data_IF_900151243171
#
_entry.id   IF_900151243171
#
_cell.length_a   1.000
_cell.length_b   1.000
_cell.length_c   1.000
_cell.angle_alpha   90.00
_cell.angle_beta   90.00
_cell.angle_gamma   90.00
#
_symmetry.space_group_name_H-M   'P 1'
#
loop_
_entity.id
_entity.type
_entity.pdbx_description
1 polymer ?
#
# COMPACT_ATOMS: atom_id res chain seq x y z
N UNK A 1 7.92 67.57 7.69
CA UNK A 1 6.92 66.28 8.04
C UNK A 1 6.38 66.29 6.18
N UNK A 2 6.55 65.10 5.73
CA UNK A 2 6.65 65.78 4.12
C UNK A 2 6.88 63.92 4.01
N UNK A 3 5.96 63.66 3.19
CA UNK A 3 6.32 62.17 2.45
C UNK A 3 6.02 60.82 2.88
N UNK A 4 4.94 60.93 3.15
CA UNK A 4 4.19 59.59 3.69
C UNK A 4 3.82 59.04 1.34
N UNK A 5 3.87 57.83 1.59
CA UNK A 5 4.01 57.39 0.09
C UNK A 5 4.71 57.68 -1.18
N UNK A 6 4.98 56.45 -1.83
CA UNK A 6 5.23 55.75 -3.02
C UNK A 6 5.05 54.61 -2.47
N UNK A 7 4.23 53.77 -2.85
CA UNK A 7 4.30 53.15 -4.18
C UNK A 7 5.23 52.07 -4.11
N UNK A 8 4.75 50.39 -3.76
CA UNK A 8 4.02 49.95 -4.68
C UNK A 8 5.03 48.43 -5.22
N UNK A 9 4.32 47.57 -5.41
CA UNK A 9 4.62 46.23 -6.26
C UNK A 9 6.28 45.73 -6.20
N UNK A 10 6.29 44.92 -5.72
CA UNK A 10 7.32 43.29 -6.25
C UNK A 10 6.64 42.25 -5.65
N UNK A 11 5.42 41.88 -6.47
CA UNK A 11 4.99 40.25 -6.44
C UNK A 11 5.78 39.76 -6.73
N UNK A 12 6.39 38.49 -6.05
CA UNK A 12 6.94 37.11 -6.39
C UNK A 12 5.87 36.36 -6.18
N UNK A 13 5.07 36.00 -7.16
CA UNK A 13 4.51 34.87 -6.98
C UNK A 13 5.43 33.33 -7.54
N UNK A 14 5.57 32.89 -6.20
CA UNK A 14 6.45 31.52 -6.32
C UNK A 14 5.22 30.60 -6.97
N UNK A 15 5.40 30.44 -7.91
CA UNK A 15 4.40 29.45 -8.85
C UNK A 15 5.14 27.88 -8.50
N UNK A 16 4.04 26.97 -8.04
CA UNK A 16 3.35 25.85 -7.70
C UNK A 16 4.76 24.90 -7.33
N UNK A 17 4.65 24.45 -7.03
CA UNK A 17 5.34 22.90 -7.36
C UNK A 17 4.73 21.39 -6.00
N UNK A 18 4.51 20.25 -6.74
CA UNK A 18 3.98 19.38 -6.24
C UNK A 18 2.47 18.94 -6.40
N UNK A 19 1.66 18.83 -7.44
CA UNK A 19 0.72 18.62 -7.32
C UNK A 19 0.60 17.32 -8.85
N UNK A 20 1.50 16.54 -8.93
CA UNK A 20 1.43 15.28 -9.38
C UNK A 20 1.41 14.16 -8.84
N UNK A 21 0.76 13.95 -7.93
CA UNK A 21 0.09 12.36 -7.43
C UNK A 21 -0.91 12.04 -7.68
N UNK A 22 -2.02 12.55 -8.51
CA UNK A 22 -3.27 12.12 -8.31
C UNK A 22 -3.88 11.50 -10.02
N UNK A 23 -2.82 11.60 -11.03
CA UNK A 23 -3.78 10.70 -12.03
C UNK A 23 -2.92 9.69 -12.22
N UNK A 24 -2.85 8.60 -11.15
CA UNK A 24 -3.19 7.22 -10.95
C UNK A 24 -4.64 6.24 -11.76
N UNK A 25 -5.13 7.01 -12.71
CA UNK A 25 -6.26 6.24 -13.53
C UNK A 25 -5.06 5.08 -14.19
N UNK A 26 -5.58 3.76 -13.73
CA UNK A 26 -5.70 2.52 -14.35
C UNK A 26 -4.58 1.59 -13.76
N UNK A 27 -4.98 1.21 -12.00
CA UNK A 27 -4.61 -0.18 -11.51
C UNK A 27 -3.53 -0.73 -11.83
N UNK A 28 -2.03 -0.21 -12.11
CA UNK A 28 -1.43 -0.86 -12.20
C UNK A 28 -1.15 -1.29 -10.94
N UNK A 29 -0.06 -2.61 -11.15
CA UNK A 29 0.68 -2.81 -9.76
C UNK A 29 1.59 -1.71 -9.43
N UNK A 30 1.95 -1.35 -8.16
CA UNK A 30 2.53 -0.30 -7.73
C UNK A 30 3.45 -0.62 -6.20
N UNK A 31 4.27 -0.24 -6.22
CA UNK A 31 5.40 0.15 -4.75
C UNK A 31 5.10 1.64 -3.96
N UNK A 32 4.19 1.81 -2.98
CA UNK A 32 4.17 3.11 -2.28
C UNK A 32 5.22 2.99 -1.05
N UNK A 33 6.21 4.11 -1.08
CA UNK A 33 6.80 4.00 0.11
C UNK A 33 6.08 5.42 1.02
N UNK A 34 6.34 4.85 2.31
CA UNK A 34 5.65 6.41 3.33
C UNK A 34 6.74 6.17 4.31
N UNK A 35 7.50 6.89 4.88
CA UNK A 35 8.69 6.91 6.00
C UNK A 35 9.58 5.59 5.96
N UNK A 36 9.94 5.14 5.16
CA UNK A 36 10.55 3.60 5.22
C UNK A 36 9.76 2.39 5.44
N UNK A 37 8.62 2.22 5.21
CA UNK A 37 7.50 1.28 5.04
C UNK A 37 7.27 1.39 3.41
N UNK A 38 6.89 0.28 2.77
CA UNK A 38 6.32 -0.66 1.96
C UNK A 38 5.68 -0.93 1.84
N UNK A 39 4.57 -0.45 0.72
CA UNK A 39 2.81 -0.78 0.54
C UNK A 39 3.32 -1.20 -0.92
N UNK A 40 2.97 -2.61 -1.09
CA UNK A 40 3.05 -3.49 -2.65
C UNK A 40 1.32 -3.25 -2.85
N UNK A 41 0.99 -2.78 -3.52
CA UNK A 41 -0.23 -2.76 -4.67
C UNK A 41 -0.36 -3.69 -5.88
N UNK A 42 -1.42 -4.35 -5.59
CA UNK A 42 -1.71 -5.28 -6.95
C UNK A 42 -2.40 -4.44 -7.83
N UNK A 43 -2.06 -4.64 -9.18
CA UNK A 43 -3.11 -4.21 -10.19
C UNK A 43 -4.62 -5.05 -9.90
N UNK A 44 -6.28 -4.18 -10.32
CA UNK A 44 -7.29 -5.07 -9.87
C UNK A 44 -7.13 -6.24 -10.67
N UNK A 45 -7.36 -7.70 -10.24
CA UNK A 45 -7.36 -8.85 -11.07
C UNK A 45 -8.73 -9.37 -10.60
N UNK A 46 -9.50 -9.98 -11.59
CA UNK A 46 -10.76 -10.98 -10.52
C UNK A 46 -10.34 -12.53 -10.99
N UNK A 47 -9.05 -12.28 -10.50
CA UNK A 47 -8.32 -14.25 -10.19
C UNK A 47 -7.70 -14.49 -9.00
N UNK A 48 -7.86 -13.82 -8.35
CA UNK A 48 -6.94 -14.14 -6.53
C UNK A 48 -8.12 -15.86 -6.07
N UNK A 49 -7.46 -16.67 -6.02
CA UNK A 49 -7.60 -17.92 -5.52
C UNK A 49 -8.14 -17.92 -4.27
N UNK A 50 -8.90 -18.29 -3.97
CA UNK A 50 -9.83 -18.40 -2.89
C UNK A 50 -9.48 -19.21 -1.77
N UNK A 51 -7.90 -17.95 -0.73
CA UNK A 51 -8.07 -18.52 0.42
C UNK A 51 -8.34 -17.65 1.44
N UNK A 52 -8.02 -17.65 2.75
CA UNK A 52 -8.27 -17.09 3.73
C UNK A 52 -6.91 -17.33 4.45
N UNK A 53 -6.52 -16.61 4.93
CA UNK A 53 -5.32 -16.44 5.61
C UNK A 53 -5.32 -15.36 7.55
N UNK A 54 -4.97 -15.91 8.20
CA UNK A 54 -5.02 -15.59 9.99
C UNK A 54 -3.74 -15.37 10.36
N UNK A 55 -3.35 -14.07 11.10
CA UNK A 55 -2.52 -14.07 11.43
C UNK A 55 -1.97 -12.85 11.92
N UNK A 56 -0.93 -12.34 12.63
CA UNK A 56 -0.40 -10.96 12.81
C UNK A 56 -0.29 -10.23 12.01
N UNK A 57 -0.51 -8.94 11.94
CA UNK A 57 -0.11 -7.74 10.46
C UNK A 57 1.28 -7.44 11.41
N UNK A 58 2.48 -7.58 10.67
CA UNK A 58 3.40 -6.80 11.44
C UNK A 58 4.62 -6.17 10.44
N UNK A 59 5.15 -5.46 10.93
CA UNK A 59 5.85 -4.39 9.39
C UNK A 59 7.50 -5.09 10.24
N UNK A 60 7.67 -5.72 9.24
CA UNK A 60 9.25 -6.54 9.04
C UNK A 60 10.51 -5.31 9.17
N UNK A 61 11.81 -5.93 9.69
CA UNK A 61 13.14 -4.64 9.98
C UNK A 61 13.46 -4.09 8.30
N UNK A 62 12.80 -4.72 7.41
CA UNK A 62 13.17 -4.35 5.72
C UNK A 62 11.89 -2.97 5.34
N UNK A 63 11.10 -2.86 6.45
CA UNK A 63 9.97 -1.85 6.16
C UNK A 63 8.77 -2.59 5.23
N UNK A 64 8.79 -3.49 5.27
CA UNK A 64 7.63 -4.26 3.96
C UNK A 64 6.27 -4.88 5.34
N UNK A 65 5.42 -5.20 4.41
CA UNK A 65 4.04 -5.51 5.45
C UNK A 65 3.51 -7.09 5.58
N UNK A 66 4.08 -7.61 6.73
CA UNK A 66 3.96 -9.32 6.46
C UNK A 66 2.83 -9.87 7.47
N UNK A 67 2.08 -11.49 7.01
CA UNK A 67 1.33 -11.88 7.61
C UNK A 67 2.11 -13.12 8.83
N UNK A 68 2.21 -13.06 9.75
CA UNK A 68 2.85 -13.55 10.74
C UNK A 68 1.70 -14.87 11.52
N UNK A 69 2.11 -16.52 11.03
CA UNK A 69 1.28 -16.71 11.23
C UNK A 69 2.03 -18.73 10.99
N UNK A 70 1.99 -19.06 12.16
CA UNK A 70 2.27 -20.74 12.04
C UNK A 70 3.92 -20.85 11.59
N UNK A 71 4.94 -19.72 12.17
CA UNK A 71 6.44 -19.84 11.94
C UNK A 71 5.79 -19.60 10.55
N UNK A 72 5.35 -18.93 9.45
CA UNK A 72 5.51 -18.54 8.20
C UNK A 72 5.25 -16.37 8.02
N UNK A 73 6.22 -15.83 7.37
CA UNK A 73 6.29 -14.78 7.59
C UNK A 73 5.95 -14.48 6.11
N UNK A 74 4.89 -14.13 5.52
CA UNK A 74 4.18 -13.77 4.58
C UNK A 74 4.31 -12.53 4.10
N UNK A 75 4.91 -12.00 2.78
CA UNK A 75 4.38 -10.73 2.63
C UNK A 75 3.20 -10.31 1.53
N UNK A 76 2.34 -9.53 2.02
CA UNK A 76 1.27 -8.93 1.85
C UNK A 76 1.51 -8.09 0.43
N UNK A 77 0.49 -8.27 -0.43
CA UNK A 77 0.29 -7.60 -1.39
C UNK A 77 -1.00 -6.86 -1.30
N UNK A 78 -1.60 -5.82 -1.66
CA UNK A 78 -3.06 -5.40 -1.32
C UNK A 78 -3.65 -4.89 -2.52
N UNK A 79 -4.53 -4.97 -2.29
CA UNK A 79 -5.78 -3.91 -3.41
C UNK A 79 -4.87 -2.63 -3.64
N UNK A 80 -5.44 -2.54 -5.08
CA UNK A 80 -5.16 -0.87 -5.53
C UNK A 80 -6.73 -0.07 -4.52
N UNK A 81 -5.78 0.93 -4.21
CA UNK A 81 -6.51 2.18 -3.65
C UNK A 81 -5.88 1.85 -1.81
N UNK A 82 -5.31 0.81 -1.37
CA UNK A 82 -4.92 0.98 0.50
C UNK A 82 -4.35 1.79 0.69
N UNK A 83 -3.82 2.40 1.38
CA UNK A 83 -3.46 3.17 2.00
C UNK A 83 -2.84 3.01 3.59
N UNK A 84 -1.64 3.55 3.87
CA UNK A 84 -1.16 3.38 5.23
C UNK A 84 -1.50 4.98 5.80
N UNK A 85 -1.87 5.20 7.11
CA UNK A 85 -2.11 5.98 7.71
C UNK A 85 -0.93 6.98 8.03
N UNK A 86 -1.57 8.08 8.83
CA UNK A 86 -0.26 9.38 9.01
C UNK A 86 0.71 8.65 9.80
N UNK A 87 0.54 7.69 10.82
CA UNK A 87 1.30 7.45 11.55
C UNK A 87 1.88 5.90 11.44
N UNK A 88 1.84 5.38 10.12
CA UNK A 88 1.93 4.22 10.21
C UNK A 88 1.43 2.99 10.78
N UNK A 89 0.89 3.18 11.68
CA UNK A 89 0.25 1.89 12.26
C UNK A 89 -0.58 1.11 11.94
N UNK A 90 -1.52 0.98 10.73
CA UNK A 90 -2.66 0.93 10.54
C UNK A 90 -2.53 1.59 8.75
N UNK A 91 -3.53 0.34 8.10
CA UNK A 91 -3.44 0.10 6.59
C UNK A 91 -4.75 0.08 6.49
N UNK A 92 -5.37 1.12 5.58
CA UNK A 92 -6.91 1.14 5.03
C UNK A 92 -6.93 0.37 3.79
N UNK A 93 -8.03 -0.63 3.80
CA UNK A 93 -8.04 -1.13 2.54
C UNK A 93 -9.30 -0.46 2.06
N UNK A 94 -9.46 0.15 0.57
CA UNK A 94 -10.90 0.78 -0.11
C UNK A 94 -11.94 0.23 0.32
N UNK A 95 -13.25 0.64 0.72
CA UNK A 95 -14.65 -0.16 0.52
C UNK A 95 -14.67 -0.40 -0.46
N UNK A 96 -15.49 -1.89 -0.56
CA UNK A 96 -15.72 -2.47 -1.47
C UNK A 96 -14.49 -3.34 -2.16
N UNK A 97 -13.14 -3.05 -1.55
CA UNK A 97 -12.11 -3.94 -1.59
C UNK A 97 -12.50 -5.00 -1.09
N UNK A 98 -12.11 -6.18 -1.53
CA UNK A 98 -12.93 -7.51 -0.83
C UNK A 98 -12.34 -8.25 0.64
N UNK A 99 -12.54 -7.33 1.09
CA UNK A 99 -11.81 -8.01 2.79
C UNK A 99 -13.37 -8.99 3.18
N UNK A 100 -13.19 -10.10 3.37
CA UNK A 100 -14.50 -10.66 4.83
C UNK A 100 -15.45 -9.67 4.86
N UNK A 101 -16.77 -10.01 4.91
CA UNK A 101 -17.90 -9.26 5.05
C UNK A 101 -17.55 -8.28 6.67
N UNK A 102 -17.20 -8.96 7.00
CA UNK A 102 -16.68 -8.43 8.68
C UNK A 102 -15.03 -7.82 9.25
N UNK A 103 -14.80 -8.12 8.29
CA UNK A 103 -13.16 -7.59 7.92
C UNK A 103 -13.32 -6.02 8.57
N UNK A 104 -12.64 -5.29 9.09
CA UNK A 104 -12.16 -3.85 9.36
C UNK A 104 -11.62 -3.45 8.06
N UNK A 105 -12.36 -2.39 7.45
CA UNK A 105 -11.38 -1.27 6.47
C UNK A 105 -10.09 -0.96 6.52
N UNK A 106 -9.92 -0.73 8.20
CA UNK A 106 -8.47 -0.83 8.71
C UNK A 106 -8.16 -1.76 9.68
N UNK A 107 -6.70 -1.99 9.48
CA UNK A 107 -6.03 -2.96 10.10
C UNK A 107 -4.76 -2.31 10.85
N UNK A 108 -5.11 -2.24 12.03
CA UNK A 108 -4.10 -2.03 13.08
C UNK A 108 -2.67 -3.03 12.90
N UNK A 109 -1.60 -2.92 12.48
CA UNK A 109 0.01 -3.08 12.20
C UNK A 109 0.35 -3.80 14.38
N UNK A 110 0.61 -5.15 14.36
CA UNK A 110 0.66 -5.49 15.62
C UNK A 110 -0.29 -6.37 15.79
N UNK A 111 -1.32 -6.04 15.46
CA UNK A 111 -3.08 -6.98 15.81
C UNK A 111 -3.01 -8.10 14.77
N UNK A 112 -3.54 -8.98 15.80
CA UNK A 112 -4.22 -10.30 14.41
C UNK A 112 -5.29 -9.91 13.71
N UNK A 113 -4.92 -10.04 12.73
CA UNK A 113 -6.27 -10.10 11.32
C UNK A 113 -6.69 -11.05 10.47
N UNK A 114 -7.12 -11.39 10.09
CA UNK A 114 -7.91 -11.87 8.79
C UNK A 114 -8.10 -11.47 7.78
N UNK A 115 -7.40 -11.77 6.85
CA UNK A 115 -7.64 -11.63 5.46
C UNK A 115 -8.38 -12.76 4.53
N UNK A 116 -8.95 -12.31 2.95
CA UNK A 116 -9.08 -12.71 2.35
C UNK A 116 -8.18 -12.81 1.16
N UNK A 117 -7.81 -13.46 0.61
CA UNK A 117 -7.06 -13.29 -1.08
C UNK A 117 -6.55 -14.47 -1.92
N UNK A 118 -5.68 -14.79 -2.42
CA UNK A 118 -4.96 -16.16 -2.75
C UNK A 118 -3.19 -15.86 -2.48
N UNK A 119 -2.20 -16.96 -1.86
CA UNK A 119 -1.06 -17.27 -2.53
C UNK A 119 -0.81 -17.15 -3.76
N UNK A 120 0.09 -16.31 -4.27
CA UNK A 120 0.64 -16.33 -5.33
C UNK A 120 1.91 -17.06 -5.49
N UNK A 121 2.05 -17.95 -6.26
CA UNK A 121 4.32 -18.23 -6.66
C UNK A 121 4.36 -17.42 -7.38
N UNK A 122 4.96 -16.34 -6.92
CA UNK A 122 6.12 -15.91 -8.11
C UNK A 122 6.98 -16.10 -8.21
N UNK A 123 7.15 -16.46 -9.60
CA UNK A 123 8.92 -16.74 -9.67
C UNK A 123 9.48 -15.64 -9.66
N UNK A 124 10.95 -15.34 -9.21
CA UNK A 124 11.45 -14.08 -8.90
C UNK A 124 11.56 -13.27 -10.27
N UNK A 125 11.87 -14.05 -11.23
CA UNK A 125 11.48 -13.58 -12.83
C UNK A 125 10.33 -13.15 -13.64
N UNK A 126 9.45 -13.26 -13.29
CA UNK A 126 8.22 -13.21 -13.90
C UNK A 126 7.04 -11.79 -13.49
N UNK A 127 7.10 -11.03 -14.78
CA UNK A 127 6.31 -10.30 -14.48
C UNK A 127 5.26 -10.11 -14.84
N UNK A 128 4.60 -10.60 -13.61
CA UNK A 128 3.10 -11.34 -13.69
C UNK A 128 2.13 -9.43 -13.95
N UNK A 129 1.60 -9.38 -14.57
CA UNK A 129 0.84 -8.02 -14.48
C UNK A 129 -0.18 -7.82 -13.39
N UNK A 130 0.13 -8.22 -12.43
CA UNK A 130 -1.01 -8.29 -10.76
C UNK A 130 0.19 -7.74 -10.07
N UNK A 131 0.98 -8.04 -9.92
CA UNK A 131 1.99 -8.42 -8.81
C UNK A 131 2.95 -7.09 -8.51
N UNK A 132 3.23 -6.28 -7.97
CA UNK A 132 4.35 -5.03 -7.98
C UNK A 132 5.72 -5.97 -8.15
N UNK A 133 6.60 -5.78 -8.31
CA UNK A 133 8.22 -5.52 -8.64
C UNK A 133 8.64 -5.37 -6.88
N UNK A 134 8.72 -6.92 -6.69
CA UNK A 134 8.82 -6.95 -5.05
C UNK A 134 9.76 -6.17 -4.80
N UNK A 135 10.46 -5.06 -3.54
CA UNK A 135 11.45 -4.58 -3.67
C UNK A 135 12.68 -5.63 -2.36
N UNK A 136 14.14 -5.41 -3.44
CA UNK A 136 15.15 -6.52 -2.88
C UNK A 136 15.08 -6.15 -1.31
N UNK A 137 14.56 -5.33 -0.90
CA UNK A 137 14.50 -5.38 0.94
C UNK A 137 13.13 -6.50 0.96
N UNK A 138 12.67 -6.43 0.57
CA UNK A 138 10.96 -7.16 0.80
C UNK A 138 11.24 -8.71 0.35
N UNK A 139 12.65 -9.44 -0.06
CA UNK A 139 12.51 -10.36 -0.49
C UNK A 139 12.44 -11.68 0.24
N UNK A 140 11.34 -12.30 -0.16
CA UNK A 140 10.44 -13.54 0.72
C UNK A 140 10.02 -14.85 -0.19
N UNK A 141 10.14 -15.74 0.19
CA UNK A 141 9.87 -17.61 -0.92
C UNK A 141 7.93 -16.89 -1.17
N UNK A 142 7.00 -16.69 -0.23
CA UNK A 142 5.54 -16.28 -0.18
C UNK A 142 4.98 -15.31 -0.09
N UNK A 143 4.40 -14.77 -0.99
CA UNK A 143 3.58 -13.79 -1.47
C UNK A 143 1.74 -14.36 -1.37
N UNK A 144 1.31 -13.36 -0.79
CA UNK A 144 -0.06 -13.61 -0.54
C UNK A 144 -0.75 -12.60 -0.89
N UNK A 145 -1.96 -12.26 -2.24
CA UNK A 145 -2.50 -11.28 -2.49
C UNK A 145 -3.76 -10.77 -1.87
N UNK A 146 -4.29 -9.80 -0.80
CA UNK A 146 -4.58 -9.01 -0.15
C UNK A 146 -6.04 -8.98 -1.39
N UNK A 147 -7.09 -9.87 -1.25
CA UNK A 147 -8.19 -9.57 -2.31
C UNK A 147 -9.81 -10.58 -2.07
N UNK A 148 -10.29 -10.62 -3.25
CA UNK A 148 -12.10 -11.21 -2.63
C UNK A 148 -11.02 -13.08 -3.03
N UNK A 149 -12.18 -13.57 -2.55
CA UNK A 149 -12.20 -14.82 -2.80
C UNK A 149 -12.99 -14.90 -4.13
#
# INVERSE_FOLDING_TARGET
>A
MSDLLRAARTAALALPVALLAACSGDGAPAVVEADGTYLLLAAPSDGAMEARAVGTLTRGEDGCLYLDADEQHTLLVWPAGTTLDHDETAVTVPDGAPLQPWATTTLVIGSDVEVGGGGVDVPADSPTSVVPEVPDACDTADVFLVGRP
#
